data_IF_539753291267
#
_entry.id   IF_539753291267
#
_cell.length_a   1.000
_cell.length_b   1.000
_cell.length_c   1.000
_cell.angle_alpha   90.00
_cell.angle_beta   90.00
_cell.angle_gamma   90.00
#
_symmetry.space_group_name_H-M   'P 1'
#
loop_
_entity.id
_entity.type
_entity.pdbx_description
1 polymer ?
#
# COMPACT_ATOMS: atom_id res chain seq x y z
N UNK A 1 -26.57 13.37 -2.28
CA UNK A 1 -27.45 12.56 -1.63
C UNK A 1 -26.49 11.09 -1.24
N UNK A 2 -26.70 10.23 -0.31
CA UNK A 2 -25.74 9.40 0.28
C UNK A 2 -26.06 7.69 -0.63
N UNK A 3 -25.36 7.94 -1.65
CA UNK A 3 -25.62 6.89 -2.32
C UNK A 3 -24.43 5.23 -1.40
N UNK A 4 -25.25 4.46 -0.62
CA UNK A 4 -24.31 3.54 -0.18
C UNK A 4 -24.57 2.48 -1.54
N UNK A 5 -22.92 2.20 -2.05
CA UNK A 5 -23.31 1.19 -2.70
C UNK A 5 -22.92 0.06 -1.62
N UNK A 6 -23.96 -0.60 -1.81
CA UNK A 6 -23.78 -2.31 -1.48
C UNK A 6 -23.78 -2.82 -2.34
N UNK A 7 -22.19 -3.39 -3.31
CA UNK A 7 -21.95 -4.74 -3.48
C UNK A 7 -21.61 -5.78 -2.75
N UNK A 8 -22.50 -6.89 -2.67
CA UNK A 8 -22.04 -8.13 -2.65
C UNK A 8 -20.76 -8.22 -3.47
N UNK A 9 -19.61 -8.84 -3.44
CA UNK A 9 -18.96 -9.54 -4.60
C UNK A 9 -19.28 -10.48 -4.77
N UNK A 10 -19.29 -11.07 -6.05
CA UNK A 10 -19.91 -12.51 -6.35
C UNK A 10 -18.51 -13.35 -6.60
N UNK A 11 -18.70 -14.28 -5.67
CA UNK A 11 -17.63 -15.17 -5.49
C UNK A 11 -16.85 -16.21 -6.74
N UNK A 12 -17.10 -15.61 -8.04
CA UNK A 12 -16.82 -16.80 -9.28
C UNK A 12 -15.30 -16.19 -9.84
N UNK A 13 -14.37 -16.66 -9.58
CA UNK A 13 -13.45 -17.01 -10.47
C UNK A 13 -11.99 -15.79 -10.45
N UNK A 14 -11.86 -15.67 -8.99
CA UNK A 14 -9.88 -14.47 -8.94
C UNK A 14 -9.61 -15.95 -8.61
N UNK A 15 -8.32 -15.73 -9.10
CA UNK A 15 -6.94 -16.73 -9.05
C UNK A 15 -6.52 -16.51 -7.61
N UNK A 16 -6.66 -17.85 -6.38
CA UNK A 16 -6.36 -17.10 -5.24
C UNK A 16 -5.04 -16.91 -5.17
N UNK A 17 -4.20 -15.61 -5.55
CA UNK A 17 -3.38 -15.07 -5.33
C UNK A 17 -2.94 -15.48 -3.47
N UNK A 18 -2.64 -17.40 -3.26
CA UNK A 18 -2.15 -17.57 -1.94
C UNK A 18 -1.59 -16.80 -1.60
N UNK A 19 -2.41 -16.01 -0.02
CA UNK A 19 -1.72 -14.75 0.46
C UNK A 19 -0.92 -15.77 1.67
N UNK A 20 -0.40 -16.51 1.42
CA UNK A 20 -0.25 -17.83 2.85
C UNK A 20 0.77 -18.59 2.21
N UNK A 21 2.13 -18.10 3.00
CA UNK A 21 3.35 -18.79 3.32
C UNK A 21 3.33 -19.59 4.11
N UNK A 22 3.69 -20.99 4.02
CA UNK A 22 3.74 -22.02 5.14
C UNK A 22 5.34 -21.97 5.08
N UNK A 23 5.94 -21.27 6.36
CA UNK A 23 7.37 -21.00 6.80
C UNK A 23 7.74 -22.61 6.96
N UNK A 24 8.81 -22.93 6.66
CA UNK A 24 9.68 -23.65 6.97
C UNK A 24 9.88 -23.79 8.65
N UNK A 25 10.53 -24.99 8.78
CA UNK A 25 10.65 -25.21 10.99
C UNK A 25 12.03 -24.46 11.20
N UNK A 26 13.11 -24.22 10.33
CA UNK A 26 14.01 -23.43 10.41
C UNK A 26 13.99 -21.56 10.53
N UNK A 27 13.49 -21.24 9.50
CA UNK A 27 12.78 -19.93 9.30
C UNK A 27 11.64 -19.44 10.73
N UNK A 28 10.89 -20.24 10.71
CA UNK A 28 10.05 -20.42 12.35
C UNK A 28 10.70 -20.42 13.45
N UNK A 29 11.74 -20.86 13.57
CA UNK A 29 12.69 -21.08 15.36
C UNK A 29 13.43 -19.63 15.12
N UNK A 30 13.67 -19.11 14.00
CA UNK A 30 14.65 -17.72 13.98
C UNK A 30 13.46 -16.22 14.64
N UNK A 31 12.14 -16.95 14.21
CA UNK A 31 11.15 -15.55 14.32
C UNK A 31 10.56 -15.52 16.04
N UNK A 32 10.68 -17.07 15.89
CA UNK A 32 10.62 -16.93 17.87
C UNK A 32 11.80 -16.73 18.27
N UNK A 33 12.60 -16.83 18.00
CA UNK A 33 13.97 -16.37 18.98
C UNK A 33 13.93 -14.89 18.66
N UNK A 34 13.72 -14.10 18.19
CA UNK A 34 13.40 -12.38 17.66
C UNK A 34 12.46 -12.37 18.77
N UNK A 35 10.98 -13.03 18.33
CA UNK A 35 10.02 -12.26 19.18
C UNK A 35 9.87 -12.82 20.90
N UNK A 36 10.66 -13.51 21.17
CA UNK A 36 10.81 -13.99 22.80
C UNK A 36 11.12 -12.62 23.23
N UNK A 37 12.09 -11.94 22.82
CA UNK A 37 13.09 -10.56 23.12
C UNK A 37 12.16 -9.49 23.32
N UNK A 38 10.54 -9.87 22.66
CA UNK A 38 9.78 -8.54 22.25
C UNK A 38 8.56 -8.63 23.31
N UNK A 39 8.10 -7.95 23.96
CA UNK A 39 6.63 -7.33 24.51
C UNK A 39 5.82 -6.86 23.88
N UNK A 40 4.47 -7.33 23.84
CA UNK A 40 3.07 -7.05 23.07
C UNK A 40 3.24 -5.28 22.87
N UNK A 41 2.84 -4.62 22.31
CA UNK A 41 3.04 -3.42 21.67
C UNK A 41 4.11 -2.74 21.28
N UNK A 42 5.40 -3.64 21.26
CA UNK A 42 6.74 -2.82 21.29
C UNK A 42 6.68 -2.39 19.65
N UNK A 43 7.29 -1.33 19.09
CA UNK A 43 7.24 -1.03 17.44
C UNK A 43 8.42 -1.49 16.97
N UNK A 44 8.45 -2.20 15.89
CA UNK A 44 9.25 -2.99 14.89
C UNK A 44 10.02 -2.50 14.36
N UNK A 45 9.94 -0.79 14.16
CA UNK A 45 11.39 -0.69 13.01
C UNK A 45 12.51 -0.35 13.39
N UNK A 46 12.91 -0.72 15.06
CA UNK A 46 14.26 -0.64 15.40
C UNK A 46 14.83 -2.20 15.40
N UNK A 47 13.97 -3.56 15.05
CA UNK A 47 14.40 -4.76 15.10
C UNK A 47 14.59 -5.26 14.04
N UNK A 48 15.77 -5.25 13.28
CA UNK A 48 15.93 -6.11 12.20
C UNK A 48 15.26 -7.79 12.05
N UNK A 49 14.72 -7.63 11.07
CA UNK A 49 13.96 -9.06 10.25
C UNK A 49 14.43 -9.51 9.66
N UNK A 50 14.74 -11.05 9.66
CA UNK A 50 15.47 -11.87 8.65
C UNK A 50 15.04 -12.12 7.46
N UNK A 51 15.89 -11.81 6.67
CA UNK A 51 15.39 -11.56 5.50
C UNK A 51 15.02 -12.21 4.77
N UNK A 52 14.22 -13.41 4.91
CA UNK A 52 13.48 -14.19 4.26
C UNK A 52 11.64 -13.93 4.68
N UNK A 53 11.61 -12.61 5.14
CA UNK A 53 10.21 -12.24 5.20
C UNK A 53 10.16 -11.07 4.17
N UNK A 54 11.40 -10.71 3.53
CA UNK A 54 11.92 -9.59 2.92
C UNK A 54 11.82 -9.76 0.97
N UNK A 55 11.10 -8.77 0.65
CA UNK A 55 11.16 -8.94 -0.70
C UNK A 55 12.49 -8.17 -1.64
N UNK A 56 12.89 -8.21 -2.54
CA UNK A 56 14.12 -7.73 -3.05
C UNK A 56 14.33 -6.56 -3.76
N UNK A 57 13.21 -5.31 -2.93
CA UNK A 57 12.73 -4.32 -3.34
C UNK A 57 13.18 -3.32 -1.93
N UNK A 58 13.25 -1.95 -2.27
CA UNK A 58 13.17 -0.71 -1.33
C UNK A 58 11.66 -0.70 -1.23
N UNK A 59 11.21 0.17 0.23
CA UNK A 59 10.06 1.04 -0.24
C UNK A 59 9.42 1.77 -1.36
N UNK A 60 10.70 2.79 -1.33
CA UNK A 60 11.00 3.30 -2.13
C UNK A 60 10.23 2.69 -4.31
N UNK A 61 11.08 1.22 -4.19
CA UNK A 61 10.24 1.25 -5.45
C UNK A 61 9.16 0.55 -5.82
N UNK A 62 8.59 -0.06 -4.38
CA UNK A 62 7.46 -0.78 -3.90
C UNK A 62 6.13 -0.10 -3.77
N UNK A 63 6.33 1.51 -3.90
CA UNK A 63 5.02 2.16 -4.05
C UNK A 63 4.80 2.25 -5.16
N UNK A 64 6.15 2.20 -6.54
CA UNK A 64 5.49 1.91 -7.51
C UNK A 64 4.53 0.91 -8.15
N UNK A 65 4.36 -0.10 -7.89
CA UNK A 65 3.21 -1.15 -7.38
C UNK A 65 1.85 -0.53 -7.45
N UNK A 66 1.72 0.84 -6.81
CA UNK A 66 -0.06 2.11 -6.87
C UNK A 66 0.10 2.53 -8.22
N UNK A 67 1.53 2.40 -8.68
CA UNK A 67 0.85 3.15 -10.60
C UNK A 67 1.81 2.21 -11.25
N UNK A 68 1.48 0.27 -11.06
CA UNK A 68 1.82 0.02 -12.15
C UNK A 68 0.62 -0.19 -13.35
N UNK A 69 -1.02 -0.17 -12.98
CA UNK A 69 -1.77 -0.22 -14.04
C UNK A 69 -2.06 1.37 -14.78
N UNK A 70 -1.60 1.37 -15.84
CA UNK A 70 -0.95 2.91 -16.17
C UNK A 70 -2.16 3.02 -17.30
N UNK A 71 -3.20 2.14 -17.50
CA UNK A 71 -4.21 2.21 -18.49
C UNK A 71 -5.79 2.59 -17.49
N UNK A 72 -5.90 2.02 -16.05
CA UNK A 72 -6.24 2.70 -15.26
C UNK A 72 -6.59 3.92 -14.98
N UNK A 73 -5.03 4.81 -14.86
CA UNK A 73 -4.93 5.68 -14.39
C UNK A 73 -5.34 6.96 -15.77
N UNK A 74 -4.97 6.33 -16.89
CA UNK A 74 -5.74 6.81 -17.83
C UNK A 74 -7.00 7.18 -17.79
N UNK A 75 -7.95 6.11 -17.38
CA UNK A 75 -9.14 6.15 -17.79
C UNK A 75 -9.55 6.73 -16.50
N UNK A 76 -8.94 7.18 -15.63
CA UNK A 76 -9.50 8.01 -14.09
C UNK A 76 -9.78 9.14 -14.27
N UNK A 77 -9.35 9.95 -15.40
CA UNK A 77 -9.89 11.48 -16.00
C UNK A 77 -10.96 11.21 -17.00
N UNK A 78 -11.84 10.05 -17.11
CA UNK A 78 -13.30 10.05 -17.61
C UNK A 78 -13.71 9.24 -16.95
N UNK A 79 -13.68 8.90 -15.68
CA UNK A 79 -14.59 8.07 -14.79
C UNK A 79 -14.57 8.46 -13.56
N UNK A 80 -14.86 9.32 -12.46
CA UNK A 80 -14.27 9.33 -10.81
C UNK A 80 -14.92 8.08 -10.62
N UNK A 81 -15.28 7.60 -10.61
CA UNK A 81 -15.91 5.91 -10.03
C UNK A 81 -15.32 4.41 -10.46
N UNK A 82 -14.06 5.22 -11.59
CA UNK A 82 -12.90 4.08 -11.43
C UNK A 82 -11.79 4.38 -11.03
N UNK A 83 -11.79 5.24 -9.80
CA UNK A 83 -11.01 5.56 -8.81
C UNK A 83 -10.98 4.23 -7.76
N UNK A 84 -12.53 4.24 -7.58
CA UNK A 84 -12.42 2.92 -6.53
C UNK A 84 -11.90 1.21 -7.22
N UNK A 85 -12.35 0.88 -8.40
CA UNK A 85 -11.75 0.03 -8.96
C UNK A 85 -10.13 0.20 -9.09
N UNK A 86 -9.46 1.37 -9.78
CA UNK A 86 -7.98 2.04 -8.91
C UNK A 86 -7.47 1.33 -7.76
N UNK A 87 -8.02 1.93 -6.86
CA UNK A 87 -7.85 1.35 -5.54
C UNK A 87 -7.64 0.31 -5.09
N UNK A 88 -8.89 -0.80 -4.72
CA UNK A 88 -9.14 -1.72 -5.10
C UNK A 88 -7.94 -2.66 -5.75
N UNK A 89 -7.73 -2.51 -6.99
CA UNK A 89 -6.62 -3.36 -8.00
C UNK A 89 -5.66 -3.42 -7.35
N UNK A 90 -4.53 -2.15 -7.15
CA UNK A 90 -3.60 -1.86 -6.07
C UNK A 90 -3.61 -2.38 -4.82
N UNK A 91 -4.73 -2.62 -4.08
CA UNK A 91 -4.48 -3.43 -3.00
C UNK A 91 -4.28 -4.79 -2.80
N UNK A 92 -4.85 -5.35 -4.40
CA UNK A 92 -4.78 -6.92 -4.42
C UNK A 92 -3.66 -7.04 -4.58
N UNK A 93 -2.67 -6.05 -4.93
CA UNK A 93 -1.12 -6.44 -5.83
C UNK A 93 -0.27 -6.29 -4.88
N UNK A 94 -0.76 -5.85 -3.67
CA UNK A 94 0.41 -5.25 -2.40
C UNK A 94 0.60 -6.68 -1.99
N UNK A 95 1.75 -8.03 -1.99
CA UNK A 95 1.68 -9.12 -2.01
C UNK A 95 2.57 -9.48 -0.46
N UNK A 96 2.61 -11.24 -0.20
CA UNK A 96 2.78 -10.99 1.22
C UNK A 96 4.50 -10.63 1.75
N UNK A 97 5.42 -10.22 1.47
CA UNK A 97 6.39 -10.11 1.89
C UNK A 97 6.51 -8.28 1.66
N UNK A 98 7.56 -8.28 3.18
CA UNK A 98 7.52 -6.77 3.48
C UNK A 98 9.13 -6.09 2.87
N UNK A 99 9.00 -4.96 2.10
CA UNK A 99 9.68 -3.92 1.40
C UNK A 99 10.90 -4.14 2.45
N UNK A 100 12.42 -3.75 1.94
CA UNK A 100 13.60 -3.42 2.48
C UNK A 100 12.88 -1.90 3.50
N UNK A 101 13.08 -1.62 4.56
CA UNK A 101 13.53 -0.29 5.31
C UNK A 101 14.17 0.83 4.45
N UNK A 102 13.73 1.74 3.56
CA UNK A 102 15.07 2.44 3.38
C UNK A 102 15.93 3.26 4.38
N UNK A 103 17.39 3.36 3.81
CA UNK A 103 17.60 4.43 4.62
C UNK A 103 17.86 6.02 4.17
N UNK A 104 18.32 6.64 5.37
CA UNK A 104 17.88 8.32 5.09
C UNK A 104 18.32 8.61 3.56
N UNK A 105 17.72 9.65 3.30
CA UNK A 105 18.14 10.18 1.54
C UNK A 105 18.69 9.33 0.77
N UNK A 106 18.05 7.80 0.72
CA UNK A 106 17.51 7.22 -0.32
C UNK A 106 16.78 7.53 -1.04
N UNK A 107 16.88 7.49 -2.19
CA UNK A 107 15.98 7.87 -3.25
C UNK A 107 15.88 6.89 -4.93
N UNK A 108 14.42 6.84 -4.77
CA UNK A 108 14.27 6.15 -6.01
C UNK A 108 13.60 6.79 -7.38
N UNK A 109 13.55 6.46 -8.71
CA UNK A 109 13.14 6.93 -10.21
C UNK A 109 13.22 5.99 -11.35
N UNK A 110 12.13 6.15 -11.50
CA UNK A 110 11.71 5.08 -12.97
C UNK A 110 10.76 5.60 -13.59
N UNK A 111 10.48 6.15 -14.75
CA UNK A 111 9.38 6.66 -16.02
C UNK A 111 8.58 5.18 -16.54
N UNK A 112 7.21 5.32 -16.91
CA UNK A 112 6.27 4.52 -17.60
C UNK A 112 6.01 5.33 -19.35
N UNK A 113 5.91 4.49 -19.95
CA UNK A 113 5.99 4.92 -21.49
C UNK A 113 4.63 4.18 -22.01
N UNK A 114 3.53 5.14 -22.12
CA UNK A 114 2.18 4.32 -21.97
C UNK A 114 1.99 4.10 -23.74
N UNK A 115 1.21 3.25 -24.47
CA UNK A 115 0.71 2.91 -25.54
C UNK A 115 0.08 3.77 -26.61
N UNK A 116 -0.14 5.18 -25.71
CA UNK A 116 -0.32 6.49 -26.48
C UNK A 116 1.45 7.60 -26.97
N UNK A 117 2.18 6.73 -26.03
CA UNK A 117 3.76 7.12 -26.96
C UNK A 117 3.69 8.48 -25.84
N UNK A 118 2.84 8.53 -25.01
CA UNK A 118 2.99 9.91 -23.58
C UNK A 118 3.96 8.48 -22.52
N UNK A 119 4.50 9.74 -21.64
CA UNK A 119 5.21 9.69 -20.13
C UNK A 119 4.84 9.56 -19.23
N UNK A 120 5.07 8.89 -17.86
CA UNK A 120 4.75 9.05 -16.65
C UNK A 120 6.50 9.21 -15.84
N UNK A 121 7.27 10.13 -15.21
CA UNK A 121 7.84 10.26 -14.07
C UNK A 121 7.32 9.84 -12.44
N UNK A 122 8.51 9.08 -12.17
CA UNK A 122 8.01 8.77 -10.79
C UNK A 122 9.61 9.19 -10.12
N UNK A 123 9.51 10.17 -8.94
CA UNK A 123 10.75 9.65 -8.02
C UNK A 123 9.82 9.50 -6.67
N UNK A 124 10.85 8.82 -5.61
CA UNK A 124 10.42 9.15 -4.37
C UNK A 124 12.17 8.91 -3.45
N UNK A 125 11.68 9.41 -2.50
CA UNK A 125 13.05 9.45 -1.50
C UNK A 125 12.78 8.92 -0.14
N UNK A 126 12.96 8.61 1.04
CA UNK A 126 13.05 8.39 2.25
C UNK A 126 13.63 9.72 3.17
N UNK A 127 12.68 10.71 3.31
CA UNK A 127 12.86 11.88 3.79
C UNK A 127 13.11 11.70 5.24
N UNK A 128 12.37 10.34 6.08
CA UNK A 128 12.77 10.27 7.32
C UNK A 128 13.11 8.83 7.77
N UNK A 129 14.06 8.72 8.50
CA UNK A 129 14.21 7.25 9.05
C UNK A 129 13.48 7.12 10.24
N UNK A 130 13.69 7.84 11.41
CA UNK A 130 13.13 7.86 13.10
C UNK A 130 11.51 8.60 13.14
N UNK A 131 10.84 8.47 12.99
CA UNK A 131 10.02 7.64 12.18
C UNK A 131 10.55 7.59 10.96
N UNK A 132 9.99 6.26 10.23
CA UNK A 132 9.64 6.20 8.87
C UNK A 132 8.95 6.99 8.03
N UNK A 133 9.60 7.84 6.94
CA UNK A 133 8.16 8.79 6.23
C UNK A 133 9.26 8.64 4.63
N UNK A 134 8.27 8.03 3.61
CA UNK A 134 8.99 7.95 2.55
C UNK A 134 7.87 8.63 1.56
N UNK A 135 8.49 9.98 0.86
CA UNK A 135 7.59 10.80 0.28
C UNK A 135 7.78 10.45 -1.00
N UNK A 136 6.99 10.97 -2.03
CA UNK A 136 6.74 10.44 -3.58
C UNK A 136 6.05 11.08 -4.86
N UNK A 137 6.65 11.19 -5.78
CA UNK A 137 5.81 12.16 -6.98
C UNK A 137 5.74 11.40 -8.12
N UNK A 138 4.59 11.55 -8.63
CA UNK A 138 4.32 10.70 -9.79
C UNK A 138 3.53 11.89 -10.73
N UNK A 139 4.38 11.83 -12.19
CA UNK A 139 3.35 13.01 -12.81
C UNK A 139 3.58 12.34 -14.41
N UNK A 140 2.13 12.44 -14.63
CA UNK A 140 2.00 12.31 -16.40
C UNK A 140 1.14 13.07 -17.06
N UNK A 141 1.92 14.56 -17.34
CA UNK A 141 1.82 15.67 -17.62
C UNK A 141 0.81 16.26 -19.39
N UNK A 142 1.19 14.79 -19.73
CA UNK A 142 0.68 14.95 -21.24
C UNK A 142 -0.92 14.13 -20.80
N UNK A 143 -1.17 13.67 -19.96
CA UNK A 143 -2.24 12.74 -19.61
C UNK A 143 -2.98 13.53 -18.42
N UNK A 144 -2.50 15.30 -18.11
CA UNK A 144 -2.70 15.58 -16.52
C UNK A 144 -2.83 14.66 -15.45
N UNK A 145 -1.97 14.22 -15.33
CA UNK A 145 -2.37 13.42 -13.98
C UNK A 145 -1.32 13.49 -13.11
N UNK A 146 -1.28 13.92 -11.69
CA UNK A 146 -0.51 14.06 -10.74
C UNK A 146 -0.92 13.32 -9.67
N UNK A 147 -0.03 12.34 -8.59
CA UNK A 147 -0.32 11.54 -8.04
C UNK A 147 1.17 11.71 -6.91
N UNK A 148 1.14 12.29 -5.92
CA UNK A 148 1.99 12.57 -4.91
C UNK A 148 1.09 12.53 -3.21
N UNK A 149 2.40 11.85 -2.17
CA UNK A 149 2.21 11.71 -0.89
C UNK A 149 3.46 11.02 -0.10
N UNK A 150 2.60 10.67 1.02
CA UNK A 150 3.65 9.84 1.67
C UNK A 150 3.57 8.79 2.20
N UNK A 151 3.84 7.75 2.41
CA UNK A 151 3.62 6.37 3.04
C UNK A 151 4.93 7.17 4.60
N UNK A 152 3.89 6.56 5.83
CA UNK A 152 4.52 6.66 7.11
C UNK A 152 4.06 5.45 7.56
N UNK A 153 4.50 4.01 7.41
CA UNK A 153 4.18 3.01 7.93
C UNK A 153 5.12 2.58 9.57
N UNK A 154 3.70 2.21 10.44
CA UNK A 154 4.29 2.13 11.55
C UNK A 154 3.79 0.46 11.63
N UNK A 155 5.33 -0.29 12.39
CA UNK A 155 5.47 -1.54 12.04
C UNK A 155 4.94 -1.87 14.13
N UNK A 156 3.96 -2.81 14.58
CA UNK A 156 3.91 -3.03 15.67
C UNK A 156 3.50 -4.57 15.89
N UNK A 157 4.01 -4.77 16.99
CA UNK A 157 4.12 -6.31 17.45
C UNK A 157 2.72 -6.69 18.21
N UNK A 158 2.17 -7.78 18.13
CA UNK A 158 0.23 -7.58 18.49
C UNK A 158 0.78 -9.51 19.46
N UNK A 159 1.63 -9.80 19.33
CA UNK A 159 1.03 -11.37 19.79
C UNK A 159 1.43 -12.33 19.33
N UNK A 160 0.64 -13.31 18.91
CA UNK A 160 0.49 -14.20 17.19
C UNK A 160 0.56 -13.24 16.32
N UNK A 161 0.50 -11.76 16.32
CA UNK A 161 0.30 -11.47 14.90
C UNK A 161 1.35 -10.05 14.70
N UNK A 162 1.36 -8.88 13.54
CA UNK A 162 1.89 -8.02 13.72
C UNK A 162 1.90 -7.32 12.58
N UNK A 163 1.42 -5.93 12.75
CA UNK A 163 0.41 -4.70 11.80
C UNK A 163 1.33 -4.39 11.69
N UNK A 164 1.54 -3.27 10.18
CA UNK A 164 2.08 -2.08 9.83
C UNK A 164 0.80 -1.18 9.77
N UNK A 165 0.80 -0.05 10.31
CA UNK A 165 -0.37 0.88 10.38
C UNK A 165 0.51 1.67 9.48
N UNK A 166 -0.37 1.92 8.30
CA UNK A 166 -0.05 2.92 7.02
C UNK A 166 -0.67 4.14 7.45
N UNK A 167 0.18 4.94 8.10
CA UNK A 167 -0.39 6.41 7.93
C UNK A 167 0.56 7.13 6.72
N UNK A 168 0.16 7.95 6.55
CA UNK A 168 0.08 9.03 5.31
C UNK A 168 -1.00 9.31 4.32
N UNK A 169 -1.08 9.83 3.19
CA UNK A 169 -2.25 10.09 2.54
C UNK A 169 -1.12 10.34 0.97
N UNK A 170 -2.01 9.80 0.07
CA UNK A 170 -1.88 10.04 -1.38
C UNK A 170 -3.27 10.62 -1.88
N UNK A 171 -2.77 12.10 -2.61
CA UNK A 171 -3.13 12.78 -3.33
C UNK A 171 -2.78 12.46 -4.97
N UNK A 172 -3.84 12.44 -5.69
CA UNK A 172 -4.44 12.68 -6.97
C UNK A 172 -4.68 13.90 -6.96
N UNK A 173 -4.30 14.33 -8.41
CA UNK A 173 -4.76 15.21 -9.10
C UNK A 173 -5.03 15.35 -10.50
N UNK A 174 -5.52 16.10 -11.28
CA UNK A 174 -5.98 16.17 -12.78
C UNK A 174 -5.84 17.69 -12.72
N UNK A 175 -4.64 18.07 -13.56
CA UNK A 175 -4.33 19.44 -13.78
C UNK A 175 -5.33 20.07 -14.65
N UNK A 176 -6.16 19.20 -15.57
CA UNK A 176 -6.96 19.82 -16.15
C UNK A 176 -8.32 20.01 -15.55
N UNK A 177 -8.59 19.82 -14.32
CA UNK A 177 -9.62 19.83 -13.24
C UNK A 177 -9.77 20.52 -12.48
N UNK A 178 -9.17 21.64 -12.45
CA UNK A 178 -8.58 22.81 -10.77
C UNK A 178 -9.25 22.49 -9.89
N UNK A 179 -8.78 22.45 -8.69
CA UNK A 179 -9.36 22.21 -7.40
C UNK A 179 -10.13 21.20 -6.72
N UNK A 180 -9.81 20.01 -8.08
CA UNK A 180 -10.02 18.56 -7.54
C UNK A 180 -8.82 18.01 -6.74
N UNK A 181 -8.81 17.35 -5.72
CA UNK A 181 -7.57 16.96 -4.87
C UNK A 181 -8.81 15.89 -4.46
N UNK A 182 -8.38 14.51 -4.87
CA UNK A 182 -8.64 13.12 -4.25
C UNK A 182 -7.67 12.61 -3.55
N UNK A 183 -8.05 12.60 -2.04
CA UNK A 183 -7.39 12.64 -0.98
C UNK A 183 -7.54 10.85 -0.76
N UNK A 184 -6.40 9.87 -0.26
CA UNK A 184 -6.22 8.72 -0.75
C UNK A 184 -5.71 8.42 0.25
N UNK A 185 -6.32 7.56 1.73
CA UNK A 185 -5.67 7.06 2.79
C UNK A 185 -5.83 5.11 2.52
N UNK A 186 -4.51 4.31 2.81
CA UNK A 186 -4.18 3.06 2.89
C UNK A 186 -4.55 2.59 4.13
N UNK A 187 -5.04 1.33 4.09
CA UNK A 187 -5.97 -0.26 4.78
C UNK A 187 -4.23 -0.03 6.01
N UNK A 188 -4.73 -0.50 6.79
CA UNK A 188 -3.37 -1.56 7.09
C UNK A 188 -3.12 -2.96 7.25
N UNK A 189 -2.26 -3.58 7.12
CA UNK A 189 -1.49 -4.23 6.61
C UNK A 189 -1.39 -5.37 8.08
N UNK A 190 -1.91 -6.57 8.07
CA UNK A 190 -2.07 -7.57 9.11
C UNK A 190 -1.07 -9.02 8.73
N UNK A 191 0.17 -9.30 9.41
CA UNK A 191 0.40 -10.52 9.46
C UNK A 191 -0.15 -11.65 10.91
N UNK A 192 -0.82 -12.21 10.53
CA UNK A 192 -1.56 -13.43 11.31
C UNK A 192 -0.48 -14.58 11.35
N UNK A 193 -0.77 -15.43 12.61
CA UNK A 193 -0.06 -16.89 12.78
C UNK A 193 1.89 -17.04 13.00
N UNK A 194 1.97 -15.50 13.08
CA UNK A 194 3.93 -15.49 13.14
C UNK A 194 4.37 -16.36 13.86
N UNK A 195 3.93 -16.64 14.75
CA UNK A 195 3.97 -17.60 15.86
C UNK A 195 3.73 -18.89 16.02
N UNK A 196 2.62 -18.89 16.08
CA UNK A 196 1.67 -20.18 15.89
C UNK A 196 0.25 -20.45 15.03
N UNK A 197 0.26 -21.66 14.19
CA UNK A 197 -0.65 -21.64 12.66
C UNK A 197 0.29 -21.29 11.68
N UNK A 198 -0.84 -20.92 10.96
CA UNK A 198 -0.60 -20.94 9.14
C UNK A 198 -0.29 -19.23 9.38
N UNK A 199 0.59 -18.90 8.61
CA UNK A 199 0.84 -17.52 8.28
C UNK A 199 0.11 -16.78 6.82
N UNK A 200 -0.76 -16.08 7.69
CA UNK A 200 -2.06 -15.15 6.55
C UNK A 200 -1.69 -13.79 6.87
N UNK A 201 -1.60 -12.84 5.83
CA UNK A 201 -1.72 -11.52 5.28
C UNK A 201 -3.33 -11.27 5.29
N UNK A 202 -3.65 -9.91 5.97
CA UNK A 202 -5.37 -9.56 5.90
C UNK A 202 -4.79 -7.82 5.90
N UNK A 203 -5.37 -7.42 4.92
CA UNK A 203 -6.10 -5.84 5.09
C UNK A 203 -7.12 -5.94 6.01
N UNK A 204 -6.72 -4.81 6.76
CA UNK A 204 -7.89 -4.82 7.85
C UNK A 204 -8.03 -2.63 7.60
N UNK A 205 -8.64 -2.60 8.51
CA UNK A 205 -9.54 -1.43 9.06
C UNK A 205 -9.88 -0.20 7.25
N UNK A 206 -10.09 0.77 7.45
CA UNK A 206 -10.82 1.72 6.35
C UNK A 206 -9.83 2.68 5.47
N UNK A 207 -10.11 2.08 4.26
CA UNK A 207 -9.14 3.29 2.90
C UNK A 207 -10.37 4.28 3.12
N UNK A 208 -10.10 5.58 2.62
CA UNK A 208 -10.92 6.83 2.31
C UNK A 208 -10.60 7.22 1.27
N UNK A 209 -11.41 7.77 0.04
CA UNK A 209 -11.30 8.48 -0.82
C UNK A 209 -12.34 9.57 -0.83
N UNK A 210 -11.55 11.34 -0.30
CA UNK A 210 -12.17 12.01 -0.45
C UNK A 210 -11.93 13.29 -1.81
N UNK A 211 -13.02 13.70 -2.13
CA UNK A 211 -13.08 15.29 -2.70
C UNK A 211 -13.48 16.27 -2.12
N UNK A 212 -12.78 17.27 -1.53
CA UNK A 212 -13.52 18.09 -1.45
C UNK A 212 -14.58 19.22 -1.82
N UNK A 213 -13.87 19.64 -2.84
CA UNK A 213 -14.70 20.13 -4.05
C UNK A 213 -16.32 19.99 -4.40
N UNK A 214 -15.83 18.46 -4.51
CA UNK A 214 -16.99 17.83 -5.04
C UNK A 214 -18.24 17.33 -4.03
N UNK A 215 -17.69 17.20 -2.83
CA UNK A 215 -18.48 16.79 -1.38
C UNK A 215 -18.47 14.70 -1.77
N UNK A 216 -17.23 14.94 -2.52
CA UNK A 216 -16.74 13.53 -2.52
C UNK A 216 -16.53 12.48 -1.23
N UNK A 217 -16.94 11.60 -0.90
CA UNK A 217 -16.58 10.40 0.18
C UNK A 217 -16.79 9.42 -0.41
N UNK A 218 -16.08 8.15 -0.32
CA UNK A 218 -16.17 7.07 -0.55
C UNK A 218 -15.13 6.29 0.77
N UNK A 219 -15.99 5.07 1.44
CA UNK A 219 -14.96 4.13 2.27
C UNK A 219 -14.92 3.25 2.11
N UNK A 220 -13.85 2.51 2.29
CA UNK A 220 -14.06 0.50 1.94
C UNK A 220 -12.99 0.44 3.24
N UNK A 221 -14.13 -0.54 3.55
CA UNK A 221 -14.05 -1.31 4.84
C UNK A 221 -13.40 -2.60 4.36
N UNK A 222 -12.19 -3.20 4.90
CA UNK A 222 -11.23 -4.46 4.87
C UNK A 222 -11.55 -4.96 6.38
N UNK A 223 -12.50 -5.85 6.54
CA UNK A 223 -12.52 -6.98 7.17
C UNK A 223 -11.81 -7.83 7.95
N UNK A 224 -10.90 -7.49 8.29
CA UNK A 224 -9.76 -8.60 9.28
C UNK A 224 -11.05 -9.57 10.29
N UNK A 225 -10.34 -11.45 10.02
CA UNK A 225 -10.90 -12.09 10.76
C UNK A 225 -9.93 -11.87 12.67
#
# INVERSE_FOLDING_TARGET
SLHKFNMTANDDEKENIDNTEILDEKPRRIILGLIAQIRKGTELHRIALPAFVLEPRSMLERITDFMSHSDLILRLLLYVYLLIDFVEEFLLFSGVKKSYNPVLGEFFRTRWKYSDNTEALYISEQVSHHPPISAYYYASPENNVLIFGTLRPKSKFMGNSAATLMHGETKLLFTNLPGEVYRITMPNFYARGILFGKMVMELGDKTTIRCEKNDLLCELQFQTK
#
